data_IF_060950424016
#
_entry.id   IF_060950424016
#
_cell.length_a   1.000
_cell.length_b   1.000
_cell.length_c   1.000
_cell.angle_alpha   90.00
_cell.angle_beta   90.00
_cell.angle_gamma   90.00
#
_symmetry.space_group_name_H-M   'P 1'
#
loop_
_entity.id
_entity.type
_entity.pdbx_description
1 polymer ?
#
# COMPACT_ATOMS: atom_id res chain seq x y z
N UNK A 1 -2.69 -5.98 12.14
CA UNK A 1 -4.06 -4.58 11.97
C UNK A 1 -3.91 -3.53 10.94
N UNK A 2 -5.15 -3.03 10.60
CA UNK A 2 -4.84 -1.85 9.13
C UNK A 2 -3.92 -1.10 9.26
N UNK A 3 -3.62 -0.34 10.79
CA UNK A 3 -2.85 0.76 10.36
C UNK A 3 -1.72 0.14 10.33
N UNK A 4 -1.13 -1.26 10.74
CA UNK A 4 0.57 -1.52 10.08
C UNK A 4 0.74 -1.91 8.60
N UNK A 5 -0.52 -1.80 7.48
CA UNK A 5 -0.80 -2.49 6.42
C UNK A 5 -0.32 -1.12 6.21
N UNK A 6 -1.39 0.35 6.79
CA UNK A 6 -0.94 1.25 6.24
C UNK A 6 0.45 1.97 6.24
N UNK A 7 0.91 1.77 7.15
CA UNK A 7 2.23 2.43 7.65
C UNK A 7 3.23 1.99 6.32
N UNK A 8 3.30 0.62 6.22
CA UNK A 8 3.87 -0.26 5.09
C UNK A 8 3.60 0.47 3.55
N UNK A 9 2.46 0.61 3.09
CA UNK A 9 1.92 1.06 2.33
C UNK A 9 2.93 2.70 2.16
N UNK A 10 2.53 3.30 3.18
CA UNK A 10 2.93 4.62 3.07
C UNK A 10 4.61 4.49 2.74
N UNK A 11 5.28 3.88 3.30
CA UNK A 11 6.95 3.70 3.18
C UNK A 11 6.92 3.23 1.98
N UNK A 12 6.12 2.55 1.21
CA UNK A 12 6.52 1.74 -0.02
C UNK A 12 6.38 2.68 -1.27
N UNK A 13 5.10 3.84 -1.23
CA UNK A 13 4.65 4.53 -1.81
C UNK A 13 4.91 6.06 -1.89
N UNK A 14 5.44 6.22 -0.37
CA UNK A 14 5.81 7.85 -0.08
C UNK A 14 4.52 8.36 0.28
N UNK A 15 3.41 7.89 0.72
CA UNK A 15 2.64 8.61 0.87
C UNK A 15 3.05 9.08 1.88
N UNK A 16 2.10 10.89 2.00
CA UNK A 16 1.95 11.36 3.00
C UNK A 16 1.32 10.99 4.15
N UNK A 17 1.16 11.10 5.61
CA UNK A 17 -0.16 10.70 6.72
C UNK A 17 -1.14 10.66 6.01
N UNK A 18 -1.55 12.43 5.94
CA UNK A 18 -2.77 12.58 5.10
C UNK A 18 -3.00 12.11 3.88
N UNK A 19 -2.45 11.51 3.30
CA UNK A 19 -2.96 11.02 1.86
C UNK A 19 -3.51 9.87 2.41
N UNK A 20 -2.71 8.79 3.46
CA UNK A 20 -3.11 7.74 3.59
C UNK A 20 -4.24 7.92 4.32
N UNK A 21 -4.68 8.74 5.50
CA UNK A 21 -5.64 8.96 6.24
C UNK A 21 -7.03 9.31 5.25
N UNK A 22 -6.59 10.04 4.05
CA UNK A 22 -8.05 10.03 3.34
C UNK A 22 -8.07 9.34 2.09
N UNK A 23 -7.57 8.07 1.80
CA UNK A 23 -7.78 6.60 1.34
C UNK A 23 -9.37 6.46 2.01
N UNK A 24 -10.41 6.06 0.82
CA UNK A 24 -11.08 5.37 0.86
C UNK A 24 -11.04 3.43 1.38
N UNK A 25 -11.52 2.35 1.34
CA UNK A 25 -11.45 1.06 1.74
C UNK A 25 -10.74 0.50 0.36
N UNK A 26 -11.71 0.88 -0.83
CA UNK A 26 -11.30 0.69 -2.23
C UNK A 26 -10.31 0.90 -2.68
N UNK A 27 -9.79 2.34 -2.18
CA UNK A 27 -8.34 2.80 -3.09
C UNK A 27 -7.49 2.53 -2.15
N UNK A 28 -7.51 2.26 -0.56
CA UNK A 28 -6.31 1.87 0.01
C UNK A 28 -6.14 0.08 -0.13
N UNK A 29 -7.35 -1.00 -0.72
CA UNK A 29 -7.12 -1.98 -1.49
C UNK A 29 -6.27 -2.40 -2.89
N UNK A 30 -7.15 -1.67 -3.62
CA UNK A 30 -6.32 -1.38 -4.99
C UNK A 30 -4.41 -0.86 -4.35
N UNK A 31 -3.99 -0.11 -3.61
CA UNK A 31 -2.86 0.02 -3.58
C UNK A 31 -2.11 -0.88 -2.81
N UNK A 32 -2.56 -2.01 -1.89
CA UNK A 32 -2.36 -3.24 -1.28
C UNK A 32 -2.43 -4.36 -2.66
N UNK A 33 -2.77 -4.14 -3.54
CA UNK A 33 -2.88 -5.00 -4.56
C UNK A 33 -1.98 -4.68 -5.48
N UNK A 34 -1.53 -3.62 -5.66
CA UNK A 34 -0.21 -2.41 -6.48
C UNK A 34 0.67 -3.51 -5.69
N UNK A 35 1.28 -3.29 -4.79
CA UNK A 35 2.66 -3.85 -4.08
C UNK A 35 2.69 -5.21 -4.06
N UNK A 36 1.26 -6.33 -3.96
CA UNK A 36 1.57 -7.65 -4.28
C UNK A 36 2.40 -8.16 -5.26
N UNK A 37 1.86 -7.33 -6.53
CA UNK A 37 2.04 -7.38 -7.96
C UNK A 37 3.22 -6.90 -8.13
N UNK A 38 4.03 -5.59 -7.37
CA UNK A 38 5.28 -5.42 -7.57
C UNK A 38 6.58 -6.65 -7.12
N UNK A 39 5.86 -7.01 -5.36
CA UNK A 39 6.78 -8.20 -4.96
C UNK A 39 6.37 -9.29 -5.96
N UNK A 40 5.25 -10.02 -6.53
CA UNK A 40 5.32 -10.95 -7.07
C UNK A 40 6.26 -11.11 -8.18
N UNK A 41 6.43 -9.41 -8.84
CA UNK A 41 7.64 -9.43 -10.05
C UNK A 41 8.66 -9.75 -9.57
N UNK A 42 9.61 -9.36 -8.78
CA UNK A 42 10.29 -8.68 -8.05
C UNK A 42 11.43 -10.61 -7.41
N UNK A 43 9.87 -11.42 -7.14
CA UNK A 43 10.50 -12.83 -6.90
C UNK A 43 10.47 -13.74 -7.95
N UNK A 44 9.30 -13.22 -9.20
CA UNK A 44 9.50 -14.11 -10.32
C UNK A 44 10.48 -14.21 -11.19
N UNK A 45 11.81 -13.23 -10.88
CA UNK A 45 12.80 -12.93 -11.74
C UNK A 45 14.03 -13.72 -10.70
#
# INVERSE_FOLDING_TARGET
MLWEAAAVLAKWFHFQPSEIDGLDVREFTAWVRQANRQISAMVGD
#
